data_IF_285040748018
#
_entry.id   IF_285040748018
#
_cell.length_a   1.000
_cell.length_b   1.000
_cell.length_c   1.000
_cell.angle_alpha   90.00
_cell.angle_beta   90.00
_cell.angle_gamma   90.00
#
_symmetry.space_group_name_H-M   'P 1'
#
loop_
_entity.id
_entity.type
_entity.pdbx_description
1 polymer ?
#
# COMPACT_ATOMS: atom_id res chain seq x y z
N UNK A 1 -27.58 -15.73 30.72
CA UNK A 1 -27.63 -14.47 29.93
C UNK A 1 -25.86 -13.84 29.78
N UNK A 2 -25.26 -14.20 28.44
CA UNK A 2 -24.12 -13.81 27.72
C UNK A 2 -24.62 -12.99 26.27
N UNK A 3 -24.58 -11.25 26.48
CA UNK A 3 -24.42 -10.56 25.81
C UNK A 3 -23.07 -10.68 24.93
N UNK A 4 -23.20 -11.37 23.63
CA UNK A 4 -22.71 -11.26 22.81
C UNK A 4 -22.89 -9.97 22.09
N UNK A 5 -22.66 -9.27 22.12
CA UNK A 5 -22.01 -8.23 21.31
C UNK A 5 -21.63 -8.31 19.81
N UNK A 6 -22.01 -8.26 19.07
CA UNK A 6 -21.50 -8.19 17.50
C UNK A 6 -20.82 -7.32 17.28
N UNK A 7 -19.44 -8.06 17.09
CA UNK A 7 -18.43 -6.92 16.58
C UNK A 7 -18.71 -6.60 14.93
N UNK A 8 -19.25 -5.36 15.28
CA UNK A 8 -19.30 -4.43 13.79
C UNK A 8 -18.34 -4.54 12.99
N UNK A 9 -18.40 -5.54 12.52
CA UNK A 9 -17.20 -5.73 11.47
C UNK A 9 -17.12 -4.23 10.50
N UNK A 10 -15.84 -3.33 10.36
CA UNK A 10 -16.01 -1.81 9.67
C UNK A 10 -16.35 -2.30 8.31
N UNK A 11 -17.13 -1.77 7.56
CA UNK A 11 -17.61 -1.78 6.32
C UNK A 11 -16.52 -1.09 5.57
N UNK A 12 -15.91 -1.73 4.47
CA UNK A 12 -14.74 -1.37 3.67
C UNK A 12 -15.06 -1.15 2.23
N UNK A 13 -14.11 -0.08 1.97
CA UNK A 13 -14.31 -0.15 0.47
C UNK A 13 -12.80 -0.22 -0.17
N UNK A 14 -12.60 -0.36 -1.52
CA UNK A 14 -11.45 -0.09 -2.31
C UNK A 14 -11.52 0.67 -3.12
N UNK A 15 -10.40 1.48 -3.73
CA UNK A 15 -10.56 2.55 -4.65
C UNK A 15 -9.22 2.79 -5.18
N UNK A 16 -8.95 3.29 -6.70
CA UNK A 16 -7.71 4.05 -6.65
C UNK A 16 -7.71 5.15 -6.29
N UNK A 17 -6.48 5.84 -5.62
CA UNK A 17 -6.25 7.12 -5.39
C UNK A 17 -6.52 8.51 -6.59
N UNK A 18 -7.08 9.29 -6.64
CA UNK A 18 -7.31 9.98 -7.97
C UNK A 18 -6.52 11.55 -7.48
N UNK A 19 -6.56 11.95 -6.61
CA UNK A 19 -6.12 13.44 -6.07
C UNK A 19 -4.58 13.19 -5.40
N UNK A 20 -4.16 14.02 -5.28
CA UNK A 20 -2.79 14.23 -4.93
C UNK A 20 -2.83 14.17 -3.39
N UNK A 21 -4.14 14.41 -2.46
CA UNK A 21 -4.73 14.27 -1.40
C UNK A 21 -4.88 13.09 -1.39
N UNK A 22 -5.33 12.18 -1.70
CA UNK A 22 -5.51 10.64 -1.87
C UNK A 22 -3.75 9.95 -1.23
N UNK A 23 -3.39 10.35 -2.45
CA UNK A 23 -2.08 9.35 -2.64
C UNK A 23 -1.22 10.57 -1.26
N UNK A 24 -1.04 11.49 -0.78
CA UNK A 24 -0.44 12.08 0.40
C UNK A 24 -0.88 10.87 1.70
N UNK A 25 -2.43 10.66 1.61
CA UNK A 25 -3.34 9.91 2.85
C UNK A 25 -2.57 8.73 2.52
N UNK A 26 -2.38 7.67 1.19
CA UNK A 26 -1.72 6.75 1.51
C UNK A 26 -0.36 6.76 2.15
N UNK A 27 0.55 7.73 1.55
CA UNK A 27 1.82 8.01 2.10
C UNK A 27 2.02 8.22 3.47
N UNK A 28 1.49 9.03 4.39
CA UNK A 28 1.57 8.96 5.87
C UNK A 28 0.76 7.82 6.31
N UNK A 29 -0.13 6.94 5.72
CA UNK A 29 -0.51 5.48 6.45
C UNK A 29 0.70 4.92 6.04
N UNK A 30 1.25 4.81 4.91
CA UNK A 30 2.69 3.95 5.14
C UNK A 30 3.85 4.25 5.90
N UNK A 31 4.32 5.91 6.03
CA UNK A 31 5.15 6.48 7.11
C UNK A 31 4.57 5.70 8.01
N UNK A 32 3.63 5.93 8.74
CA UNK A 32 2.97 5.15 10.20
C UNK A 32 3.86 4.12 10.47
N UNK A 33 3.39 3.09 9.25
CA UNK A 33 3.29 1.30 9.07
C UNK A 33 5.20 1.21 9.16
N UNK A 34 5.74 1.70 7.80
CA UNK A 34 7.15 1.28 7.78
C UNK A 34 7.87 2.32 8.57
N UNK A 35 7.93 2.85 8.91
CA UNK A 35 8.67 4.15 9.48
C UNK A 35 8.41 3.99 10.72
N UNK A 36 7.28 4.14 11.54
CA UNK A 36 7.13 4.43 13.14
C UNK A 36 6.84 2.77 13.79
N UNK A 37 6.05 1.83 13.21
CA UNK A 37 6.22 0.44 13.61
C UNK A 37 7.18 -0.35 13.04
N UNK A 38 7.94 -0.40 12.23
CA UNK A 38 8.47 -1.49 12.11
C UNK A 38 10.00 -1.09 11.59
N UNK A 39 10.45 0.39 11.92
CA UNK A 39 11.60 1.07 12.12
C UNK A 39 12.37 1.06 10.90
N UNK A 40 11.60 0.83 9.33
CA UNK A 40 12.77 1.04 8.31
C UNK A 40 12.94 2.55 7.98
N UNK A 41 14.08 2.93 7.12
CA UNK A 41 14.81 4.15 7.17
C UNK A 41 13.98 4.38 5.81
N UNK A 42 12.88 5.66 5.82
CA UNK A 42 12.89 6.17 4.53
C UNK A 42 13.09 7.70 4.06
N UNK A 43 13.89 7.65 3.01
CA UNK A 43 14.09 8.83 2.33
C UNK A 43 13.24 10.09 2.63
N UNK A 44 12.24 10.07 2.66
CA UNK A 44 11.40 11.00 2.99
C UNK A 44 10.72 11.18 4.74
N UNK A 45 11.61 10.75 5.38
CA UNK A 45 10.82 10.59 6.83
C UNK A 45 10.84 12.01 7.21
N UNK A 46 11.72 12.73 6.86
CA UNK A 46 11.62 14.17 7.50
C UNK A 46 10.50 14.78 7.12
N UNK A 47 9.69 14.19 6.10
CA UNK A 47 7.81 15.18 5.56
C UNK A 47 6.85 13.94 6.62
N UNK A 48 7.21 13.15 7.03
CA UNK A 48 6.23 12.34 7.64
C UNK A 48 5.40 11.55 6.54
N UNK A 49 5.95 10.93 5.52
CA UNK A 49 6.10 10.64 4.29
C UNK A 49 6.59 9.02 4.34
N UNK A 50 6.15 8.41 3.49
CA UNK A 50 7.10 7.23 2.73
C UNK A 50 6.80 7.70 1.08
N UNK A 51 7.81 8.33 0.58
CA UNK A 51 7.67 8.87 -0.62
C UNK A 51 8.87 8.47 -1.20
N UNK A 52 8.79 8.48 -2.75
CA UNK A 52 9.56 8.04 -3.62
C UNK A 52 9.87 8.58 -5.08
N UNK A 53 10.25 8.16 -5.94
CA UNK A 53 10.44 8.59 -7.20
C UNK A 53 9.18 7.79 -8.33
N UNK A 54 8.72 6.48 -7.82
CA UNK A 54 8.12 5.87 -8.36
C UNK A 54 6.56 6.57 -7.94
N UNK A 55 6.26 7.15 -6.84
CA UNK A 55 4.97 7.19 -6.54
C UNK A 55 3.67 7.94 -7.98
N UNK A 56 4.28 8.64 -8.34
CA UNK A 56 3.41 9.43 -9.86
C UNK A 56 3.63 8.27 -10.97
N UNK A 57 3.89 7.27 -10.90
CA UNK A 57 4.18 6.44 -12.15
C UNK A 57 3.09 5.42 -11.54
N UNK A 58 2.82 5.18 -10.17
CA UNK A 58 2.10 4.25 -9.53
C UNK A 58 0.48 4.40 -9.89
N UNK A 59 -0.22 3.32 -9.99
CA UNK A 59 -1.90 3.46 -8.95
C UNK A 59 -1.60 3.10 -7.53
N UNK A 60 -1.89 3.95 -6.85
CA UNK A 60 -2.28 3.66 -5.55
C UNK A 60 -3.84 3.24 -4.60
N UNK A 61 -3.77 1.97 -4.82
CA UNK A 61 -4.96 1.07 -4.71
C UNK A 61 -5.33 1.28 -2.58
N UNK A 62 -6.31 1.80 -2.36
CA UNK A 62 -6.46 2.06 -0.53
C UNK A 62 -7.66 1.74 -0.83
N UNK A 63 -7.53 1.32 0.62
CA UNK A 63 -9.18 0.46 1.09
C UNK A 63 -9.30 1.35 2.58
N UNK A 64 -10.78 1.81 2.45
CA UNK A 64 -10.85 3.04 3.27
C UNK A 64 -12.39 2.82 3.72
N UNK A 65 -12.25 3.27 5.42
CA UNK A 65 -13.48 3.15 6.08
C UNK A 65 -14.61 3.57 5.73
N UNK A 66 -15.82 2.63 5.39
CA UNK A 66 -17.10 3.72 5.14
C UNK A 66 -17.65 4.47 5.54
N UNK A 67 -17.23 4.96 6.99
CA UNK A 67 -17.93 5.58 8.12
C UNK A 67 -17.65 6.89 8.11
N UNK A 68 -16.14 6.61 8.06
CA UNK A 68 -15.51 7.77 8.14
C UNK A 68 -14.59 8.29 7.60
N UNK A 69 -14.15 7.50 6.19
CA UNK A 69 -13.40 7.53 5.29
C UNK A 69 -12.10 7.38 5.19
N UNK A 70 -11.41 6.83 6.57
CA UNK A 70 -10.16 6.72 6.96
C UNK A 70 -9.58 5.71 6.04
N UNK A 71 -8.10 5.96 5.43
CA UNK A 71 -7.56 5.59 5.09
C UNK A 71 -7.03 4.23 5.84
N UNK A 72 -7.02 2.96 5.60
CA UNK A 72 -7.23 1.45 6.30
C UNK A 72 -6.13 0.96 5.82
N UNK A 73 -6.03 0.72 4.65
CA UNK A 73 -4.91 0.06 3.89
C UNK A 73 -4.40 0.34 2.46
N UNK A 74 -3.12 0.13 2.46
CA UNK A 74 -2.57 0.86 1.12
C UNK A 74 -1.92 0.23 0.80
N UNK A 75 -1.73 -0.17 -1.23
CA UNK A 75 -1.12 -1.24 -1.88
C UNK A 75 -0.32 -0.34 -3.16
N UNK A 76 0.44 0.18 -3.97
CA UNK A 76 1.08 0.54 -4.68
C UNK A 76 1.54 -0.51 -5.85
N UNK A 77 0.79 -0.15 -7.39
CA UNK A 77 0.34 -1.42 -8.52
C UNK A 77 1.39 -0.35 -9.27
N UNK A 78 2.13 -0.52 -9.89
CA UNK A 78 3.12 -0.36 -11.10
C UNK A 78 3.12 -1.02 -12.64
N UNK A 79 2.09 -0.76 -13.37
CA UNK A 79 2.50 -1.28 -14.81
C UNK A 79 3.03 -1.35 -15.16
N UNK A 80 3.56 -2.55 -16.49
CA UNK A 80 4.55 -2.52 -17.27
C UNK A 80 4.93 -0.76 -18.27
N UNK A 81 3.70 -0.57 -18.66
CA UNK A 81 3.49 0.82 -19.64
C UNK A 81 4.20 1.95 -18.57
N UNK A 82 3.57 1.54 -17.20
CA UNK A 82 4.14 3.12 -16.71
C UNK A 82 5.62 2.80 -15.86
N UNK A 83 6.03 1.86 -15.81
CA UNK A 83 7.18 1.04 -15.79
C UNK A 83 8.27 1.66 -16.87
N UNK A 84 7.94 1.42 -17.99
CA UNK A 84 8.60 1.89 -19.11
C UNK A 84 9.18 3.40 -18.51
N UNK A 85 8.23 4.12 -18.58
CA UNK A 85 7.89 5.66 -18.36
C UNK A 85 8.79 6.40 -17.16
N UNK A 86 8.70 5.32 -16.18
CA UNK A 86 9.51 5.74 -15.12
C UNK A 86 11.43 5.00 -15.37
N UNK A 87 11.57 4.82 -16.45
CA UNK A 87 12.59 3.90 -16.70
C UNK A 87 13.20 2.62 -16.45
N UNK A 88 12.09 1.51 -15.51
CA UNK A 88 11.89 0.34 -15.25
C UNK A 88 11.34 -0.01 -14.09
N UNK A 89 10.78 -0.96 -13.68
CA UNK A 89 10.22 -1.57 -12.84
C UNK A 89 11.42 -1.43 -11.07
N UNK A 90 10.89 -0.74 -10.09
CA UNK A 90 11.78 -1.02 -8.84
C UNK A 90 12.45 -2.22 -8.85
N UNK A 91 11.98 -3.22 -8.74
CA UNK A 91 12.44 -4.35 -8.53
C UNK A 91 13.80 -4.65 -9.54
N UNK A 92 13.79 -4.06 -10.59
CA UNK A 92 15.23 -3.77 -12.04
C UNK A 92 16.40 -3.65 -10.97
N UNK A 93 15.85 -2.52 -10.15
CA UNK A 93 17.08 -2.06 -9.55
C UNK A 93 18.08 -2.90 -8.32
N UNK A 94 16.89 -3.68 -8.01
CA UNK A 94 17.50 -4.68 -7.10
C UNK A 94 17.41 -6.20 -7.15
N UNK A 95 17.30 -6.08 -8.32
CA UNK A 95 17.43 -7.72 -8.64
C UNK A 95 17.29 -7.72 -10.13
N UNK A 96 17.94 -9.09 -10.53
CA UNK A 96 18.21 -9.19 -12.13
C UNK A 96 16.71 -9.89 -12.74
N UNK A 97 15.91 -9.44 -13.55
CA UNK A 97 14.65 -9.90 -13.91
C UNK A 97 15.28 -10.26 -15.32
N UNK A 98 16.11 -10.19 -16.28
CA UNK A 98 16.38 -10.57 -17.11
C UNK A 98 15.55 -11.46 -17.85
N UNK A 99 15.32 -13.03 -17.29
CA UNK A 99 14.99 -14.09 -17.02
C UNK A 99 13.22 -13.73 -17.16
N UNK A 100 12.89 -12.80 -16.93
CA UNK A 100 11.40 -12.54 -16.25
C UNK A 100 10.63 -11.33 -17.55
N UNK A 101 11.41 -10.14 -17.25
CA UNK A 101 10.91 -9.40 -18.68
C UNK A 101 10.76 -9.40 -20.40
N UNK A 102 11.20 -10.72 -20.66
CA UNK A 102 10.71 -11.53 -21.82
C UNK A 102 9.64 -12.59 -22.17
N UNK A 103 9.18 -13.20 -20.55
CA UNK A 103 7.74 -13.59 -20.92
C UNK A 103 6.33 -12.91 -21.67
N UNK A 104 5.75 -13.62 -22.61
CA UNK A 104 4.47 -12.88 -22.69
C UNK A 104 3.35 -12.45 -21.92
N UNK A 105 3.16 -11.44 -21.83
CA UNK A 105 2.04 -11.05 -21.06
C UNK A 105 2.15 -9.78 -20.18
N UNK A 106 0.99 -9.19 -19.88
CA UNK A 106 1.08 -7.92 -19.38
C UNK A 106 1.81 -8.51 -17.46
N UNK A 107 2.47 -7.31 -17.18
CA UNK A 107 3.14 -7.51 -15.71
C UNK A 107 2.79 -6.52 -15.40
N UNK A 108 2.24 -6.52 -13.90
CA UNK A 108 2.74 -5.71 -12.67
C UNK A 108 3.65 -5.53 -11.71
N UNK A 109 4.20 -4.61 -11.05
CA UNK A 109 5.05 -4.64 -9.77
C UNK A 109 4.02 -4.17 -8.62
N UNK A 110 4.32 -5.07 -7.66
CA UNK A 110 2.81 -4.95 -6.61
C UNK A 110 4.12 -4.39 -5.24
N UNK A 111 3.84 -3.28 -5.03
CA UNK A 111 4.78 -2.88 -3.51
C UNK A 111 4.25 -2.21 -2.49
N UNK A 112 5.11 -1.81 -1.46
CA UNK A 112 4.73 -0.80 0.01
C UNK A 112 3.09 -1.12 0.36
N UNK A 113 2.44 -2.58 0.81
CA UNK A 113 1.33 -3.29 0.94
C UNK A 113 1.47 -3.02 2.47
N UNK A 114 0.53 -2.09 2.82
CA UNK A 114 0.36 -2.43 4.20
C UNK A 114 -1.08 -1.81 5.00
N UNK A 115 -0.87 -2.23 6.24
CA UNK A 115 -2.65 -2.46 6.58
C UNK A 115 -2.43 -2.04 7.82
N UNK A 116 -3.62 -0.83 8.36
CA UNK A 116 -3.44 -0.20 9.51
C UNK A 116 -4.21 -1.52 10.77
N UNK A 117 -2.68 -1.41 11.92
CA UNK A 117 -3.25 -2.45 13.10
C UNK A 117 -4.26 -2.83 13.58
N UNK A 118 -5.26 -1.48 13.42
CA UNK A 118 -6.69 -2.20 13.89
C UNK A 118 -7.82 -3.04 13.32
N UNK A 119 -7.05 -3.22 11.83
CA UNK A 119 -7.72 -3.53 10.81
C UNK A 119 -7.27 -5.08 9.91
N UNK A 120 -6.07 -5.27 10.98
CA UNK A 120 -5.34 -6.69 11.01
C UNK A 120 -6.19 -8.02 10.94
N UNK A 121 -6.66 -8.83 10.96
CA UNK A 121 -7.06 -9.73 11.38
C UNK A 121 -6.27 -10.30 12.30
N UNK A 122 -6.37 -10.50 13.18
CA UNK A 122 -5.65 -11.45 14.13
C UNK A 122 -5.85 -13.10 13.98
N UNK A 123 -5.16 -14.11 13.64
CA UNK A 123 -5.37 -15.19 13.55
C UNK A 123 -6.18 -15.43 15.05
N UNK A 124 -7.22 -16.55 14.86
CA UNK A 124 -7.70 -16.33 16.06
C UNK A 124 -7.10 -17.33 17.12
N UNK A 125 -6.04 -17.60 17.54
CA UNK A 125 -5.74 -18.23 18.49
C UNK A 125 -6.43 -18.64 19.24
N UNK A 126 -7.46 -19.67 19.16
CA UNK A 126 -7.82 -20.94 20.46
C UNK A 126 -6.47 -20.75 21.45
N UNK A 127 -7.08 -20.21 22.82
CA UNK A 127 -6.46 -20.29 23.98
C UNK A 127 -6.94 -21.79 24.57
#
# INVERSE_FOLDING_TARGET
>A
MRNSSKQIQPSLIVELAHTQEDIETSQRLRYQIFAEEQGAQLSSANQNLDKDFFDPYCHHLVVKERETNKVVGSTRILTDLAAKSAGGFYSQHEFDLNALLPLKGNVIEIGRTCIHKDYRKRPFLLS
#
